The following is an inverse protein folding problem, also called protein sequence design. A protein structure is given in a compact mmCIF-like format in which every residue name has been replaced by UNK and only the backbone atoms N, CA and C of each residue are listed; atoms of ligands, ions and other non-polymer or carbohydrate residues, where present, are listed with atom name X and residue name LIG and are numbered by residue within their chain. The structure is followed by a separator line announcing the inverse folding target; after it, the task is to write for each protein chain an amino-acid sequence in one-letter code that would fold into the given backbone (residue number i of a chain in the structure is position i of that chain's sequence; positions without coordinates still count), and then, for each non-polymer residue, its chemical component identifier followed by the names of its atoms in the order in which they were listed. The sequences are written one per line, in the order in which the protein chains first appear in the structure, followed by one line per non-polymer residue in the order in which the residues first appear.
data_IF_221922276068
#
_entry.id   IF_221922276068
#
_cell.length_a   1.000
_cell.length_b   1.000
_cell.length_c   1.000
_cell.angle_alpha   90.00
_cell.angle_beta   90.00
_cell.angle_gamma   90.00
#
_symmetry.space_group_name_H-M   'P 1'
#
loop_
_entity.id
_entity.type
_entity.pdbx_description
1 polymer ?
#
# COMPACT_ATOMS: atom_id res chain seq x y z
N UNK A 1 -6.30 12.95 14.33
CA UNK A 1 -5.46 12.12 14.58
C UNK A 1 -5.37 10.88 15.44
N UNK A 2 -5.05 9.42 15.10
CA UNK A 2 -5.77 8.29 15.94
C UNK A 2 -4.75 8.09 16.91
N UNK A 3 -5.11 8.84 18.01
CA UNK A 3 -3.94 8.85 19.26
C UNK A 3 -4.97 8.76 20.37
N UNK A 4 -4.67 7.44 21.35
CA UNK A 4 -5.52 7.85 22.48
C UNK A 4 -5.20 8.58 23.29
N UNK A 5 -6.20 9.33 23.80
CA UNK A 5 -6.03 10.73 25.06
C UNK A 5 -5.53 10.05 26.20
N UNK A 6 -5.85 8.84 26.72
CA UNK A 6 -5.41 8.54 27.83
C UNK A 6 -3.77 7.94 28.09
N UNK A 7 -3.38 7.80 27.11
CA UNK A 7 -1.85 7.22 26.63
C UNK A 7 -1.00 7.31 25.92
N UNK A 8 -1.60 8.35 25.17
CA UNK A 8 -0.69 8.95 23.95
C UNK A 8 0.02 7.78 22.76
N UNK A 9 -0.77 6.77 22.82
CA UNK A 9 -1.03 5.51 21.74
C UNK A 9 -1.33 5.62 20.29
N UNK A 10 -0.33 5.73 19.71
CA UNK A 10 -0.58 5.69 18.42
C UNK A 10 -1.74 4.54 17.81
N UNK A 11 -2.52 4.50 17.58
CA UNK A 11 -3.42 3.49 17.15
C UNK A 11 -3.43 3.49 15.24
N UNK A 12 -3.97 2.30 15.15
CA UNK A 12 -4.11 2.13 13.81
C UNK A 12 -4.85 2.94 12.81
N UNK A 13 -3.90 3.50 11.97
CA UNK A 13 -4.63 4.14 10.70
C UNK A 13 -4.72 3.50 9.05
N UNK A 14 -5.69 3.95 8.40
CA UNK A 14 -5.65 3.57 7.01
C UNK A 14 -5.25 4.12 6.35
N UNK A 15 -4.38 3.70 4.98
CA UNK A 15 -3.61 4.33 4.16
C UNK A 15 -5.09 5.17 3.41
N UNK A 16 -6.33 5.31 3.68
CA UNK A 16 -7.10 6.54 2.89
C UNK A 16 -7.14 7.64 4.06
N UNK A 17 -7.33 7.49 5.41
CA UNK A 17 -7.16 8.10 6.41
C UNK A 17 -5.76 9.06 6.48
N UNK A 18 -4.84 8.06 6.39
CA UNK A 18 -3.72 9.06 6.03
C UNK A 18 -3.35 9.90 4.96
N UNK A 19 -3.76 9.53 3.80
CA UNK A 19 -3.86 9.96 2.83
C UNK A 19 -4.71 11.89 2.90
N UNK A 20 -6.28 11.30 3.45
CA UNK A 20 -6.92 12.20 3.90
C UNK A 20 -6.25 13.80 4.70
N UNK A 21 -5.41 13.11 5.43
CA UNK A 21 -4.44 13.74 6.48
C UNK A 21 -3.61 14.69 6.37
N UNK A 22 -2.89 14.17 5.29
CA UNK A 22 -1.61 14.66 4.74
C UNK A 22 -1.66 15.45 4.00
N UNK A 23 -2.07 14.87 2.68
CA UNK A 23 -3.09 15.66 1.41
C UNK A 23 -4.30 16.89 1.35
N UNK A 24 -3.42 18.10 0.74
CA UNK A 24 -4.57 18.91 0.95
C UNK A 24 -5.66 18.63 -0.43
N UNK A 25 -6.97 18.78 0.82
CA UNK A 25 -8.06 18.59 -0.07
C UNK A 25 -8.29 18.94 -1.49
N UNK A 26 -8.89 17.68 -2.34
CA UNK A 26 -9.14 17.89 -3.80
C UNK A 26 -8.20 17.71 -4.79
N UNK A 27 -6.74 17.75 -3.93
CA UNK A 27 -5.34 17.32 -4.72
C UNK A 27 -5.19 16.07 -4.77
N UNK A 28 -5.57 14.97 -4.40
CA UNK A 28 -5.23 13.72 -4.59
C UNK A 28 -5.57 13.04 -6.18
N UNK A 29 -4.35 12.73 -6.80
CA UNK A 29 -4.65 12.04 -7.97
C UNK A 29 -3.69 10.64 -7.37
N UNK A 30 -4.65 9.86 -7.42
CA UNK A 30 -4.04 8.34 -7.09
C UNK A 30 -3.71 7.50 -8.73
N UNK A 31 -2.81 7.30 -8.44
CA UNK A 31 -1.70 6.33 -9.70
C UNK A 31 -1.94 4.75 -9.76
N UNK A 32 -1.95 4.00 -10.45
CA UNK A 32 -2.25 2.18 -10.47
C UNK A 32 -3.31 1.91 -10.00
N UNK A 33 -4.55 2.38 -9.43
CA UNK A 33 -5.37 1.89 -8.35
C UNK A 33 -6.01 0.61 -9.40
N UNK A 34 -6.18 0.11 -10.40
CA UNK A 34 -6.08 -0.92 -10.95
C UNK A 34 -4.99 -2.67 -11.14
N UNK A 35 -4.19 -1.79 -10.47
CA UNK A 35 -2.81 -2.80 -10.41
C UNK A 35 -2.87 -3.94 -8.93
N UNK A 36 -3.24 -4.94 -9.55
CA UNK A 36 -3.43 -5.99 -8.14
C UNK A 36 -2.50 -7.44 -8.47
N UNK A 37 -1.99 -7.92 -7.19
CA UNK A 37 -1.04 -9.35 -7.37
C UNK A 37 -1.62 -10.17 -7.93
N UNK A 38 -0.86 -11.13 -8.46
CA UNK A 38 -1.18 -12.76 -9.23
C UNK A 38 -0.68 -13.10 -8.29
N UNK A 39 -1.48 -14.62 -8.89
CA UNK A 39 -0.41 -16.08 -8.13
C UNK A 39 0.68 -16.27 -9.01
N UNK A 40 1.14 -16.14 -9.12
CA UNK A 40 2.93 -17.02 -10.55
C UNK A 40 2.52 -17.94 -10.64
N UNK A 41 3.09 -18.68 -9.29
CA UNK A 41 3.71 -19.76 -8.52
C UNK A 41 2.63 -20.47 -8.11
N UNK A 42 1.55 -20.63 -8.41
CA UNK A 42 0.44 -21.26 -7.99
C UNK A 42 0.24 -21.57 -6.30
N UNK A 43 0.08 -20.62 -5.69
CA UNK A 43 0.42 -20.83 -4.39
C UNK A 43 -0.58 -21.47 -3.57
N UNK A 44 -0.95 -23.01 -3.21
CA UNK A 44 -2.01 -23.87 -2.58
C UNK A 44 -1.27 -23.93 -0.63
N UNK A 45 -1.90 -23.54 -0.02
CA UNK A 45 -2.03 -23.84 1.38
C UNK A 45 -3.34 -24.52 1.32
N UNK A 46 -2.84 -25.31 2.64
CA UNK A 46 -3.67 -26.44 3.26
C UNK A 46 -4.95 -25.51 3.66
N UNK A 47 -4.79 -24.34 3.68
CA UNK A 47 -6.27 -23.85 4.48
C UNK A 47 -7.14 -23.07 3.19
N UNK A 48 -6.51 -22.04 2.84
CA UNK A 48 -7.05 -20.99 1.59
C UNK A 48 -6.30 -21.13 -0.01
N UNK A 49 -6.87 -20.87 -1.17
CA UNK A 49 -5.85 -20.22 -2.27
C UNK A 49 -5.60 -19.21 -1.86
N UNK A 50 -4.18 -18.29 -2.73
CA UNK A 50 -3.75 -17.21 -2.65
C UNK A 50 -4.88 -16.35 -3.09
N UNK A 51 -5.14 -17.07 -3.91
CA UNK A 51 -6.11 -15.92 -4.93
C UNK A 51 -7.31 -15.21 -4.08
N UNK A 52 -7.92 -16.52 -3.65
CA UNK A 52 -9.20 -16.32 -2.17
C UNK A 52 -8.54 -15.13 -1.43
N UNK A 53 -7.74 -15.50 -0.42
CA UNK A 53 -7.01 -14.53 0.40
C UNK A 53 -7.25 -13.16 -0.46
N UNK A 54 -6.42 -12.75 -1.69
CA UNK A 54 -6.71 -11.41 -1.97
C UNK A 54 -7.95 -10.73 -1.97
N UNK A 55 -8.84 -11.80 -2.43
CA UNK A 55 -9.99 -11.11 -2.42
C UNK A 55 -10.90 -10.80 -1.54
N UNK A 56 -10.17 -11.62 -0.25
CA UNK A 56 -11.24 -11.48 0.79
C UNK A 56 -10.33 -9.84 1.40
N UNK A 57 -9.05 -9.57 1.26
CA UNK A 57 -8.71 -8.72 1.82
C UNK A 57 -9.19 -7.11 1.22
N UNK A 58 -9.04 -7.97 -0.51
CA UNK A 58 -9.32 -6.34 -1.06
C UNK A 58 -10.85 -6.42 -0.95
N UNK A 59 -12.27 -7.13 -0.32
CA UNK A 59 -13.49 -6.79 -0.29
C UNK A 59 -13.58 -6.24 1.30
N UNK A 60 -12.80 -6.51 2.19
CA UNK A 60 -12.66 -6.16 3.63
C UNK A 60 -12.01 -4.42 3.97
N UNK A 61 -10.86 -4.54 3.22
CA UNK A 61 -10.68 -2.73 2.94
C UNK A 61 -10.78 -2.11 2.03
N UNK A 62 -11.24 -2.54 0.80
CA UNK A 62 -11.88 -1.60 -0.08
C UNK A 62 -10.69 -1.65 -1.00
N UNK A 63 -9.32 -1.58 -0.59
CA UNK A 63 -8.22 -1.62 -1.46
C UNK A 63 -7.49 -2.62 -2.31
N UNK A 64 -7.38 -2.17 -3.76
CA UNK A 64 -6.55 -3.31 -4.78
C UNK A 64 -5.48 -4.34 -3.98
N UNK A 65 -4.73 -3.44 -3.25
CA UNK A 65 -3.48 -4.07 -2.81
C UNK A 65 -2.56 -3.37 -1.51
N UNK A 66 -1.55 -3.70 -0.70
CA UNK A 66 -1.15 -3.21 0.54
C UNK A 66 -0.37 -1.63 0.56
N UNK A 67 -0.54 -1.24 -1.09
CA UNK A 67 -0.12 -0.08 -0.59
C UNK A 67 -1.16 1.00 -1.57
N UNK A 68 -1.31 2.21 -1.58
CA UNK A 68 -1.92 3.16 -1.87
C UNK A 68 -0.60 4.73 -2.51
N UNK A 69 -0.71 4.43 -3.93
CA UNK A 69 0.01 5.65 -4.55
C UNK A 69 -0.32 6.65 -5.18
N UNK A 70 0.05 8.22 -5.64
CA UNK A 70 -0.28 8.70 -5.91
C UNK A 70 0.42 10.34 -6.13
N UNK A 71 0.20 11.35 -6.73
CA UNK A 71 0.33 12.56 -6.98
C UNK A 71 -0.85 13.49 -5.62
N UNK A 72 -0.43 14.47 -5.22
CA UNK A 72 -1.24 15.60 -4.19
C UNK A 72 -0.13 16.80 -3.90
N UNK A 73 -0.98 17.99 -3.14
CA UNK A 73 -0.13 18.71 -2.65
C UNK A 73 0.04 18.66 -1.09
N UNK A 74 0.88 19.36 -0.49
CA UNK A 74 0.67 18.99 0.99
C UNK A 74 1.13 20.86 1.49
N UNK A 75 1.01 21.30 1.89
CA UNK A 75 0.74 22.49 2.67
C UNK A 75 0.89 23.32 1.07
N UNK A 76 0.65 23.16 -0.38
CA UNK A 76 0.70 23.95 -1.46
C UNK A 76 1.67 23.00 -2.01
N UNK A 77 2.77 22.44 -1.87
CA UNK A 77 3.55 22.13 -2.67
C UNK A 77 3.02 20.55 -3.38
N UNK A 78 3.22 20.22 -4.47
CA UNK A 78 3.06 19.21 -5.12
C UNK A 78 3.98 18.20 -4.52
N UNK A 79 3.64 17.18 -4.21
CA UNK A 79 4.34 15.61 -3.89
C UNK A 79 4.01 14.35 -4.43
N UNK A 80 5.12 13.53 -4.55
CA UNK A 80 4.41 11.90 -4.47
C UNK A 80 4.35 11.50 -3.38
N UNK A 81 3.23 10.42 -3.54
CA UNK A 81 3.25 9.71 -1.81
C UNK A 81 2.58 8.45 -1.87
N UNK A 82 3.35 7.66 -1.40
CA UNK A 82 3.02 6.34 -1.20
C UNK A 82 2.39 5.89 0.30
N UNK A 83 1.93 5.57 0.45
CA UNK A 83 1.31 5.06 1.64
C UNK A 83 0.69 3.76 1.66
N UNK A 84 1.18 2.72 2.68
CA UNK A 84 1.03 1.59 2.55
C UNK A 84 -0.16 0.99 3.97
N UNK A 85 -0.66 -0.08 3.71
CA UNK A 85 -2.04 -0.40 4.71
C UNK A 85 -1.78 -1.49 5.31
N UNK A 86 -1.47 -1.89 6.49
CA UNK A 86 -1.25 -2.89 7.44
C UNK A 86 -2.61 -3.84 7.68
N UNK A 87 -3.07 -3.12 7.21
CA UNK A 87 -4.73 -4.41 6.92
C UNK A 87 -4.85 -4.97 6.33
N UNK A 88 -4.32 -4.75 4.83
CA UNK A 88 -4.49 -5.61 3.86
C UNK A 88 -2.44 -6.64 3.95
N UNK A 89 -3.43 -7.82 4.03
CA UNK A 89 -2.60 -8.89 4.50
C UNK A 89 -1.16 -8.30 5.41
N UNK A 90 -1.22 -7.53 6.47
CA UNK A 90 -0.01 -7.48 6.88
C UNK A 90 0.83 -6.25 6.29
N UNK A 91 0.44 -5.49 5.52
CA UNK A 91 1.27 -4.85 4.65
C UNK A 91 2.83 -5.43 4.21
N UNK A 92 2.45 -6.61 3.43
CA UNK A 92 3.29 -7.37 3.42
C UNK A 92 3.59 -6.97 1.44
N UNK A 93 5.00 -6.32 1.30
CA UNK A 93 5.51 -6.31 0.43
C UNK A 93 5.29 -8.03 -0.48
N UNK A 94 4.20 -7.27 -1.90
CA UNK A 94 4.06 -8.31 -3.02
C UNK A 94 4.75 -7.79 -4.42
N UNK A 95 4.48 -8.27 -5.12
CA UNK A 95 4.88 -7.78 -7.14
C UNK A 95 4.60 -6.75 -6.99
N UNK A 96 3.08 -6.26 -6.96
CA UNK A 96 2.27 -4.90 -7.21
C UNK A 96 2.85 -3.99 -6.46
N UNK A 97 2.97 -4.18 -4.84
CA UNK A 97 3.21 -3.41 -4.17
C UNK A 97 4.40 -2.87 -4.66
N UNK A 98 5.46 -3.74 -4.77
CA UNK A 98 7.21 -3.46 -5.28
C UNK A 98 7.00 -2.45 -6.65
N UNK A 99 6.17 -2.86 -7.51
CA UNK A 99 6.05 -2.08 -8.68
C UNK A 99 5.23 -0.79 -8.78
N UNK A 100 4.33 -0.73 -8.14
CA UNK A 100 3.51 0.60 -7.79
C UNK A 100 4.44 2.05 -6.87
N UNK A 101 5.56 1.08 -6.18
CA UNK A 101 6.40 1.93 -5.49
C UNK A 101 7.64 2.29 -6.04
N UNK A 102 7.56 1.48 -7.32
CA UNK A 102 8.54 1.51 -8.37
C UNK A 102 8.51 3.31 -8.96
N UNK A 103 6.99 2.61 -9.87
CA UNK A 103 6.14 3.31 -10.63
C UNK A 103 6.20 5.15 -10.05
N UNK A 104 6.12 4.76 -8.75
CA UNK A 104 5.68 6.28 -7.82
C UNK A 104 7.72 7.24 -7.64
N UNK A 105 8.33 6.31 -8.07
CA UNK A 105 9.54 7.14 -7.22
C UNK A 105 9.98 7.22 -8.72
N UNK A 106 9.94 6.53 -10.04
CA UNK A 106 10.06 6.83 -11.29
C UNK A 106 9.98 7.97 -11.48
N UNK A 107 8.34 8.23 -11.19
CA UNK A 107 7.32 9.41 -11.99
C UNK A 107 8.18 10.85 -10.85
N UNK A 108 8.46 10.29 -9.32
CA UNK A 108 9.00 11.72 -8.86
C UNK A 108 10.11 12.02 -9.17
N UNK A 109 10.84 11.25 -9.97
CA UNK A 109 12.27 11.54 -10.23
C UNK A 109 12.00 12.21 -11.44
N UNK A 110 11.17 12.19 -12.65
CA UNK A 110 11.47 12.77 -13.45
C UNK A 110 10.58 13.43 -13.60
N UNK A 111 9.30 13.88 -12.62
CA UNK A 111 8.85 15.27 -12.48
C UNK A 111 9.39 16.16 -11.37
N UNK A 112 10.70 15.78 -10.78
CA UNK A 112 11.07 16.32 -10.14
C UNK A 112 10.62 16.92 -8.42
N UNK A 113 9.97 15.88 -7.90
CA UNK A 113 8.61 15.77 -6.95
C UNK A 113 9.48 15.37 -5.69
N UNK A 114 9.16 16.04 -4.40
CA UNK A 114 9.53 15.68 -3.31
C UNK A 114 8.66 13.93 -3.33
N UNK A 115 9.10 12.86 -2.60
CA UNK A 115 9.05 11.86 -2.52
C UNK A 115 8.80 12.08 -1.05
N UNK A 116 7.18 11.17 -0.61
CA UNK A 116 7.12 10.51 0.34
C UNK A 116 6.60 8.67 0.76
N UNK A 117 7.18 8.43 1.13
CA UNK A 117 6.43 6.64 1.43
C UNK A 117 6.22 6.44 2.91
N UNK A 118 4.83 6.54 3.46
CA UNK A 118 4.95 6.14 4.55
C UNK A 118 4.38 4.19 4.62
N UNK A 119 5.90 4.08 5.49
CA UNK A 119 5.76 2.09 5.76
C UNK A 119 5.05 1.63 6.75
N UNK A 120 4.07 1.09 6.48
CA UNK A 120 3.27 0.10 7.63
C UNK A 120 3.69 -1.48 6.46
N UNK A 121 4.66 -2.77 7.38
CA UNK A 121 4.38 -3.42 6.46
C UNK A 121 5.55 -4.48 7.77
N UNK A 122 4.78 -6.00 7.64
CA UNK A 122 5.30 -7.19 8.47
C UNK A 122 6.65 -7.82 7.80
N UNK A 123 6.88 -7.45 6.36
CA UNK A 123 7.98 -8.15 5.66
C UNK A 123 7.37 -8.31 4.32
N UNK A 124 8.04 -9.36 4.05
CA UNK A 124 8.50 -9.61 2.05
C UNK A 124 6.85 -10.79 2.04
N UNK A 125 5.69 -10.44 0.85
CA UNK A 125 5.05 -11.65 0.80
C UNK A 125 5.17 -12.81 0.60
N UNK A 126 5.40 -14.01 1.59
CA UNK A 126 6.05 -15.16 1.13
C UNK A 126 4.86 -15.88 0.17
N UNK A 127 3.95 -15.57 -0.17
CA UNK A 127 2.80 -16.28 -1.17
C UNK A 127 3.82 -15.46 -2.85
N UNK A 128 4.40 -14.68 -2.74
CA UNK A 128 5.01 -14.78 -4.67
C UNK A 128 6.85 -15.21 -4.23
N UNK A 129 7.08 -15.63 -3.33
CA UNK A 129 8.30 -15.86 -3.22
C UNK A 129 8.84 -16.88 -4.19
N UNK A 130 9.79 -17.38 -4.31
CA UNK A 130 10.79 -17.68 -5.19
C UNK A 130 10.54 -19.90 -4.85
N UNK A 131 9.70 -20.16 -5.57
CA UNK A 131 9.60 -21.82 -5.69
C UNK A 131 10.49 -22.58 -5.05
N UNK A 132 10.48 -22.44 -3.53
CA UNK A 132 11.82 -23.77 -2.91
C UNK A 132 11.55 -24.97 -3.00
N UNK A 133 12.27 -25.26 -4.73
CA UNK A 133 12.28 -26.77 -4.77
C UNK A 133 12.64 -27.38 -3.41
N UNK A 134 12.24 -28.05 -2.44
CA UNK A 134 12.62 -28.96 -1.06
C UNK A 134 11.85 -30.11 -1.72
#
# INVERSE_FOLDING_TARGET
MNICEQCGYHLKISSSERIEVLIDPGTWDPMDEDMVSLDPIGFHSEEEPYKDRIDSYQKNTGLTEAVQTGIGQLNGIPIAIGVMDFQFMGGSMGSAVGEKITRLIEYATDQFLPLIIVCASGGARMQEGRKKNI
#
